data_IF_143891576924
#
_entry.id   IF_143891576924
#
_cell.length_a   1.000
_cell.length_b   1.000
_cell.length_c   1.000
_cell.angle_alpha   90.00
_cell.angle_beta   90.00
_cell.angle_gamma   90.00
#
_symmetry.space_group_name_H-M   'P 1'
#
loop_
_entity.id
_entity.type
_entity.pdbx_description
1 polymer ?
#
# COMPACT_ATOMS: atom_id res chain seq x y z
N UNK A 1 -7.42 -8.34 12.49
CA UNK A 1 -8.48 -7.45 11.49
C UNK A 1 -7.72 -6.31 10.78
N UNK A 2 -8.24 -5.54 9.61
CA UNK A 2 -8.05 -5.09 9.07
C UNK A 2 -6.68 -3.92 9.41
N UNK A 3 -6.88 -2.96 10.66
CA UNK A 3 -6.30 -2.06 11.18
C UNK A 3 -5.09 -3.13 12.23
N UNK A 4 -5.11 -4.24 12.46
CA UNK A 4 -3.75 -5.09 12.75
C UNK A 4 -2.68 -4.45 11.98
N UNK A 5 -1.44 -3.85 12.13
CA UNK A 5 -0.10 -3.71 12.15
C UNK A 5 0.32 -4.50 11.02
N UNK A 6 0.37 -6.14 11.60
CA UNK A 6 0.54 -7.00 10.04
C UNK A 6 -0.23 -6.99 9.48
N UNK A 7 -1.75 -6.82 9.36
CA UNK A 7 -2.70 -6.84 8.11
C UNK A 7 -2.51 -5.65 7.38
N UNK A 8 -1.57 -4.59 7.62
CA UNK A 8 -1.61 -3.58 6.63
C UNK A 8 -0.39 -3.97 6.18
N UNK A 9 0.71 -4.28 6.88
CA UNK A 9 2.21 -4.56 6.29
C UNK A 9 1.76 -6.14 4.86
N UNK A 10 0.45 -6.66 5.39
CA UNK A 10 0.48 -7.67 4.70
C UNK A 10 -0.42 -7.05 3.03
N UNK A 11 -1.18 -5.90 3.21
CA UNK A 11 -1.85 -5.40 2.38
C UNK A 11 -1.11 -4.88 1.53
N UNK A 12 0.50 -4.13 1.85
CA UNK A 12 1.38 -3.14 1.08
C UNK A 12 2.18 -4.53 0.46
N UNK A 13 2.49 -5.63 0.48
CA UNK A 13 2.86 -6.27 0.07
C UNK A 13 2.02 -6.77 -0.92
N UNK A 14 0.95 -6.83 -1.02
CA UNK A 14 -0.05 -7.67 -1.99
C UNK A 14 0.22 -6.58 -2.80
N UNK A 15 0.15 -5.13 -2.56
CA UNK A 15 -0.11 -4.00 -3.61
C UNK A 15 0.81 -3.67 -4.11
N UNK A 16 2.04 -3.91 -3.86
CA UNK A 16 3.70 -4.56 -4.50
C UNK A 16 4.12 -5.54 -5.50
N UNK A 17 3.17 -6.73 -4.68
CA UNK A 17 3.17 -7.81 -6.13
C UNK A 17 2.36 -7.78 -6.73
N UNK A 18 1.38 -7.21 -6.81
CA UNK A 18 0.58 -5.92 -8.14
C UNK A 18 1.20 -5.36 -9.23
N UNK A 19 1.61 -4.47 -8.45
CA UNK A 19 2.64 -3.89 -9.02
C UNK A 19 3.68 -4.10 -9.89
N UNK A 20 4.36 -4.60 -9.50
CA UNK A 20 5.10 -5.69 -10.18
C UNK A 20 4.96 -6.88 -11.37
N UNK A 21 3.28 -7.08 -11.39
CA UNK A 21 2.66 -7.96 -12.53
C UNK A 21 1.79 -6.83 -13.36
N UNK A 22 2.37 -5.47 -13.34
CA UNK A 22 1.61 -4.60 -14.33
C UNK A 22 0.30 -4.46 -13.78
N UNK A 23 0.06 -4.57 -12.70
CA UNK A 23 -1.57 -4.71 -12.45
C UNK A 23 -2.37 -3.52 -11.54
N UNK A 24 -1.37 -2.24 -12.39
CA UNK A 24 -1.39 -0.75 -11.79
C UNK A 24 -2.97 -0.25 -10.78
N UNK A 25 -3.48 -0.99 -11.29
CA UNK A 25 -4.68 0.11 -10.42
C UNK A 25 -5.46 -0.92 -9.27
N UNK A 26 -5.17 -2.38 -9.25
CA UNK A 26 -5.40 -3.02 -8.21
C UNK A 26 -4.58 -2.20 -7.13
N UNK A 27 -3.18 -2.49 -7.25
CA UNK A 27 -2.02 -1.99 -6.37
C UNK A 27 -1.97 -0.86 -5.86
N UNK A 28 -2.45 0.29 -6.63
CA UNK A 28 -3.13 1.59 -6.21
C UNK A 28 -4.34 1.14 -4.90
N UNK A 29 -5.50 0.85 -5.40
CA UNK A 29 -6.73 0.24 -4.33
C UNK A 29 -6.10 -0.40 -3.14
N UNK A 30 -5.40 -1.41 -3.20
CA UNK A 30 -4.65 -1.86 -1.85
C UNK A 30 -3.62 -1.14 -1.33
N UNK A 31 -2.82 -0.26 -1.67
CA UNK A 31 -1.67 1.03 -1.27
C UNK A 31 -2.35 1.95 -0.79
N UNK A 32 -3.39 2.26 -1.36
CA UNK A 32 -4.21 3.35 -0.86
C UNK A 32 -5.01 3.10 0.63
N UNK A 33 -5.61 1.38 0.90
CA UNK A 33 -6.17 1.18 1.64
C UNK A 33 -5.34 0.92 2.56
N UNK A 34 -4.02 0.70 2.45
CA UNK A 34 -3.15 0.30 3.45
C UNK A 34 -2.69 1.89 4.17
N UNK A 35 -2.31 2.75 2.93
CA UNK A 35 -1.99 4.11 3.35
C UNK A 35 -3.23 4.52 4.80
N UNK A 36 -4.36 4.84 4.47
CA UNK A 36 -5.13 5.20 5.43
C UNK A 36 -5.60 4.15 6.87
N UNK A 37 -5.72 3.31 6.34
CA UNK A 37 -5.54 2.26 8.06
C UNK A 37 -3.74 2.46 8.17
N UNK A 38 -2.88 2.86 7.65
CA UNK A 38 -1.47 3.14 8.73
C UNK A 38 -1.59 4.25 9.20
N UNK A 39 -2.39 5.39 8.71
CA UNK A 39 -2.67 6.70 9.13
C UNK A 39 -3.51 6.40 10.60
N UNK A 40 -4.71 5.84 10.34
CA UNK A 40 -6.09 5.56 11.47
C UNK A 40 -5.06 5.33 12.80
N UNK A 41 -4.13 4.30 12.75
CA UNK A 41 -3.74 3.40 13.86
C UNK A 41 -1.91 3.94 14.31
N UNK A 42 -1.79 5.02 13.49
CA UNK A 42 -0.54 5.56 13.55
C UNK A 42 0.98 4.49 13.81
N UNK A 43 0.59 3.88 12.52
CA UNK A 43 1.63 2.81 12.22
C UNK A 43 2.96 3.05 12.27
N UNK A 44 3.66 2.92 12.96
CA UNK A 44 5.72 3.04 12.88
C UNK A 44 5.90 2.95 11.39
N UNK A 45 5.94 1.53 10.88
CA UNK A 45 5.92 2.21 9.00
C UNK A 45 5.43 2.72 8.33
N UNK A 46 4.22 3.67 8.62
CA UNK A 46 3.38 4.57 7.78
C UNK A 46 4.58 5.40 6.48
N UNK A 47 5.57 5.74 6.98
CA UNK A 47 6.40 6.17 6.30
C UNK A 47 6.54 4.98 4.84
N UNK A 48 6.53 3.98 5.57
CA UNK A 48 6.93 2.86 4.18
C UNK A 48 6.50 2.46 3.34
N UNK A 49 4.84 2.52 3.78
CA UNK A 49 3.56 2.55 3.08
C UNK A 49 3.27 4.00 2.20
N UNK A 50 3.94 4.99 2.66
CA UNK A 50 3.49 6.16 1.59
C UNK A 50 4.88 6.19 0.66
N UNK A 51 5.81 5.47 0.93
CA UNK A 51 6.93 6.02 -0.52
C UNK A 51 6.30 4.66 -1.33
N UNK A 52 5.40 3.26 -1.10
CA UNK A 52 5.70 2.34 -1.88
C UNK A 52 3.98 3.14 -2.57
N UNK A 53 3.11 3.48 -1.85
CA UNK A 53 2.23 4.28 -2.74
C UNK A 53 2.98 5.07 -3.87
N UNK A 54 3.58 6.02 -3.44
CA UNK A 54 4.09 7.19 -4.36
C UNK A 54 4.97 5.91 -5.61
N UNK A 55 5.72 4.95 -5.71
CA UNK A 55 6.07 4.23 -6.34
C UNK A 55 4.93 3.57 -7.07
N UNK A 56 3.73 3.30 -6.97
CA UNK A 56 2.12 2.43 -7.48
C UNK A 56 1.81 3.65 -8.38
N UNK A 57 1.89 5.01 -7.44
CA UNK A 57 0.85 6.18 -8.38
C UNK A 57 2.04 6.01 -9.66
N UNK A 58 3.82 6.18 -9.50
CA UNK A 58 4.74 6.54 -10.99
C UNK A 58 4.13 5.53 -11.50
N UNK A 59 3.94 4.20 -11.44
CA UNK A 59 3.57 3.20 -12.67
C UNK A 59 2.29 3.30 -13.31
N UNK A 60 1.56 3.82 -12.61
CA UNK A 60 0.01 3.97 -12.79
C UNK A 60 -0.11 5.02 -13.61
N UNK A 61 0.78 6.32 -13.53
CA UNK A 61 0.23 7.42 -14.05
C UNK A 61 1.65 7.28 -15.90
N UNK A 62 2.37 6.13 -15.97
CA UNK A 62 3.13 5.40 -16.80
C UNK A 62 1.94 5.20 -17.93
#
# INVERSE_FOLDING_TARGET
GERHPQTIVLMSDLATTLDAQGRFDEAYIYMQRASDLARQINHPELHMVLSNLAAVLMHRGR
#
